data_IF_841088370198
#
_entry.id   IF_841088370198
#
_cell.length_a   1.000
_cell.length_b   1.000
_cell.length_c   1.000
_cell.angle_alpha   90.00
_cell.angle_beta   90.00
_cell.angle_gamma   90.00
#
_symmetry.space_group_name_H-M   'P 1'
#
loop_
_entity.id
_entity.type
_entity.pdbx_description
1 polymer ?
#
# COMPACT_ATOMS: atom_id res chain seq x y z
N UNK A 1 29.80 -3.91 -61.35
CA UNK A 1 29.41 -4.70 -60.01
C UNK A 1 29.24 -3.29 -58.87
N UNK A 2 28.28 -2.80 -58.75
CA UNK A 2 27.96 -1.36 -58.06
C UNK A 2 26.65 -1.03 -57.15
N UNK A 3 26.14 -1.99 -57.73
CA UNK A 3 24.26 -2.17 -57.42
C UNK A 3 24.07 -3.15 -55.66
N UNK A 4 25.36 -4.08 -55.49
CA UNK A 4 24.89 -4.59 -54.06
C UNK A 4 25.09 -3.83 -52.65
N UNK A 5 25.89 -2.80 -53.26
CA UNK A 5 26.13 -1.82 -52.03
C UNK A 5 24.94 -0.80 -51.04
N UNK A 6 23.77 -0.39 -52.33
CA UNK A 6 23.33 0.57 -51.69
C UNK A 6 21.88 -0.43 -50.76
N UNK A 7 22.28 -1.14 -50.90
CA UNK A 7 20.70 -2.28 -50.26
C UNK A 7 20.81 -2.76 -48.89
N UNK A 8 22.47 -2.73 -49.08
CA UNK A 8 22.89 -2.49 -47.89
C UNK A 8 22.96 -1.39 -47.06
N UNK A 9 22.90 -0.42 -46.92
CA UNK A 9 22.74 0.75 -46.27
C UNK A 9 21.25 1.32 -45.70
N UNK A 10 20.43 1.01 -46.48
CA UNK A 10 19.01 1.35 -45.99
C UNK A 10 18.52 0.38 -45.25
N UNK A 11 18.88 -1.22 -45.08
CA UNK A 11 18.50 -1.85 -43.80
C UNK A 11 19.09 -1.59 -42.56
N UNK A 12 20.04 -0.81 -42.31
CA UNK A 12 20.77 0.15 -41.20
C UNK A 12 20.04 0.97 -40.66
N UNK A 13 19.54 1.96 -41.58
CA UNK A 13 18.95 3.05 -41.18
C UNK A 13 17.19 2.69 -40.58
N UNK A 14 16.70 1.19 -40.66
CA UNK A 14 15.35 1.27 -40.77
C UNK A 14 15.26 0.57 -39.30
N UNK A 15 16.40 -0.30 -38.42
CA UNK A 15 16.48 -0.89 -37.20
C UNK A 15 16.55 0.10 -36.08
N UNK A 16 16.93 1.35 -36.05
CA UNK A 16 17.15 2.15 -35.15
C UNK A 16 16.03 3.31 -34.94
N UNK A 17 15.05 3.36 -36.11
CA UNK A 17 13.92 4.02 -35.45
C UNK A 17 12.63 3.32 -34.92
N UNK A 18 12.61 2.43 -34.91
CA UNK A 18 11.49 1.27 -34.29
C UNK A 18 11.65 0.72 -32.85
N UNK A 19 13.02 1.37 -32.58
CA UNK A 19 13.32 1.45 -30.83
C UNK A 19 13.12 2.62 -30.39
N UNK A 20 13.12 3.80 -30.42
CA UNK A 20 12.51 5.15 -30.18
C UNK A 20 11.08 5.02 -30.26
N UNK A 21 10.28 4.08 -30.78
CA UNK A 21 8.95 4.89 -31.42
C UNK A 21 8.45 3.38 -29.78
N UNK A 22 8.98 2.30 -29.69
CA UNK A 22 8.90 1.59 -28.47
C UNK A 22 8.71 1.94 -27.12
N UNK A 23 10.16 2.84 -27.18
CA UNK A 23 10.11 3.88 -25.56
C UNK A 23 9.35 4.70 -25.06
N UNK A 24 8.36 5.23 -26.12
CA UNK A 24 7.65 5.89 -25.99
C UNK A 24 5.99 5.72 -25.20
N UNK A 25 5.76 4.43 -26.23
CA UNK A 25 4.53 3.86 -25.53
C UNK A 25 4.14 2.99 -24.72
N UNK A 26 5.39 3.04 -23.82
CA UNK A 26 6.43 2.09 -22.84
C UNK A 26 5.92 3.42 -21.25
N UNK A 27 6.20 4.71 -22.09
CA UNK A 27 5.93 5.53 -20.90
C UNK A 27 4.57 5.70 -20.20
N UNK A 28 3.62 6.12 -20.75
CA UNK A 28 2.41 6.47 -20.53
C UNK A 28 1.76 5.51 -19.87
N UNK A 29 1.90 3.93 -20.72
CA UNK A 29 1.18 3.13 -19.11
C UNK A 29 1.43 2.32 -17.44
N UNK A 30 2.87 3.54 -17.92
CA UNK A 30 3.89 3.42 -16.43
C UNK A 30 2.50 4.48 -15.85
N UNK A 31 3.05 5.93 -16.21
CA UNK A 31 2.30 6.99 -15.30
C UNK A 31 0.76 6.90 -14.77
N UNK A 32 -0.29 6.12 -15.42
CA UNK A 32 -1.02 6.12 -15.68
C UNK A 32 -1.42 4.53 -14.62
N UNK A 33 -0.58 3.41 -14.35
CA UNK A 33 -0.92 2.72 -13.59
C UNK A 33 -0.19 3.06 -11.89
N UNK A 34 0.89 4.49 -11.97
CA UNK A 34 0.98 5.56 -11.06
C UNK A 34 0.21 6.06 -10.24
N UNK A 35 -0.75 7.06 -10.93
CA UNK A 35 -1.41 8.02 -10.63
C UNK A 35 -2.69 6.59 -10.05
N UNK A 36 -3.26 5.92 -10.76
CA UNK A 36 -4.43 4.95 -9.89
C UNK A 36 -3.51 4.17 -8.42
N UNK A 37 -2.77 3.76 -8.79
CA UNK A 37 -2.56 3.48 -7.40
C UNK A 37 -2.10 4.58 -6.46
N UNK A 38 -1.92 5.78 -6.71
CA UNK A 38 -1.76 6.76 -6.13
C UNK A 38 -3.37 7.22 -5.13
N UNK A 39 -4.36 7.12 -6.20
CA UNK A 39 -5.65 7.10 -5.76
C UNK A 39 -6.22 6.31 -4.75
N UNK A 40 -6.10 5.17 -5.09
CA UNK A 40 -6.20 3.60 -4.68
C UNK A 40 -5.31 4.26 -3.14
N UNK A 41 -4.28 4.31 -3.01
CA UNK A 41 -3.65 3.80 -2.22
C UNK A 41 -4.58 4.62 -0.84
N UNK A 42 -4.28 6.06 -1.32
CA UNK A 42 -5.04 7.18 -0.58
C UNK A 42 -6.41 6.63 0.25
N UNK A 43 -7.25 6.04 -0.55
CA UNK A 43 -8.59 5.09 -0.35
C UNK A 43 -8.13 4.40 0.81
N UNK A 44 -7.63 3.32 0.21
CA UNK A 44 -7.60 2.28 1.43
C UNK A 44 -7.22 2.92 2.62
N UNK A 45 -5.86 3.70 2.93
CA UNK A 45 -5.63 4.28 3.80
C UNK A 45 -6.35 4.70 4.59
N UNK A 46 -6.93 5.73 4.30
CA UNK A 46 -8.24 6.49 5.11
C UNK A 46 -9.70 5.40 5.50
N UNK A 47 -9.58 4.56 4.46
CA UNK A 47 -10.49 3.75 5.46
C UNK A 47 -9.66 2.52 6.49
N UNK A 48 -8.79 2.34 6.13
CA UNK A 48 -7.75 1.05 7.28
C UNK A 48 -8.02 2.33 8.69
N UNK A 49 -7.68 3.66 7.97
CA UNK A 49 -7.97 4.82 9.45
C UNK A 49 -8.67 4.71 10.37
N UNK A 50 -10.29 4.60 9.79
CA UNK A 50 -11.44 4.59 10.29
C UNK A 50 -11.46 3.14 11.37
N UNK A 51 -10.93 1.97 10.53
CA UNK A 51 -11.05 0.85 11.42
C UNK A 51 -10.29 1.13 12.58
N UNK A 52 -9.06 1.54 12.42
CA UNK A 52 -8.65 1.48 13.82
C UNK A 52 -8.74 2.41 14.40
N UNK A 53 -9.42 3.69 14.61
CA UNK A 53 -10.15 3.97 15.39
C UNK A 53 -11.14 3.69 16.54
N UNK A 54 -12.01 2.60 15.46
CA UNK A 54 -12.48 1.86 16.41
C UNK A 54 -12.39 0.17 16.63
N UNK A 55 -10.81 -0.20 16.83
CA UNK A 55 -10.36 -0.98 17.23
C UNK A 55 -9.54 -0.11 18.35
N UNK A 56 -9.34 0.68 18.14
CA UNK A 56 -8.54 1.75 19.50
C UNK A 56 -9.66 1.70 20.40
N UNK A 57 -11.01 2.77 20.19
CA UNK A 57 -11.94 2.62 20.98
C UNK A 57 -12.45 1.11 21.78
N UNK A 58 -12.65 0.43 21.08
CA UNK A 58 -13.00 -0.95 21.25
C UNK A 58 -12.10 -1.61 23.09
N UNK A 59 -10.91 -1.65 21.92
CA UNK A 59 -9.59 -2.18 22.92
C UNK A 59 -9.74 -1.03 24.24
N UNK A 60 -9.48 0.03 24.44
CA UNK A 60 -9.85 1.37 25.53
C UNK A 60 -10.86 0.64 26.47
N UNK A 61 -12.19 0.58 26.00
CA UNK A 61 -13.14 0.01 26.54
C UNK A 61 -13.20 -1.50 27.14
N UNK A 62 -12.79 -2.57 26.64
CA UNK A 62 -12.64 -3.80 27.09
C UNK A 62 -11.32 -4.25 27.86
N UNK A 63 -10.42 -3.26 27.53
CA UNK A 63 -8.94 -3.49 27.85
C UNK A 63 -8.28 -4.38 27.60
N UNK A 64 -8.90 -5.26 26.69
CA UNK A 64 -8.05 -6.90 26.57
C UNK A 64 -6.85 -6.37 25.41
N UNK A 65 -5.50 -6.74 25.97
CA UNK A 65 -4.42 -5.96 25.16
C UNK A 65 -3.91 -7.12 24.48
N UNK A 66 -4.12 -7.66 23.05
CA UNK A 66 -3.44 -8.43 22.53
C UNK A 66 -1.82 -8.02 21.58
N UNK A 67 -1.61 -7.09 21.63
CA UNK A 67 -0.80 -6.54 20.38
C UNK A 67 -0.91 -6.10 19.24
N UNK A 68 -1.96 -6.90 19.03
CA UNK A 68 -2.70 -6.71 17.33
C UNK A 68 -2.82 -4.95 16.96
N UNK A 69 -3.68 -4.18 18.05
CA UNK A 69 -3.55 -2.62 18.09
C UNK A 69 -2.25 -2.55 17.61
N UNK A 70 -1.39 -2.32 17.92
CA UNK A 70 -0.25 -1.69 18.49
C UNK A 70 0.81 -2.31 16.84
N UNK A 71 0.56 -3.36 16.50
CA UNK A 71 1.01 -3.61 15.25
C UNK A 71 0.16 -3.03 14.01
N UNK A 72 -1.33 -3.19 13.79
CA UNK A 72 -1.89 -2.87 13.24
C UNK A 72 -1.35 -1.06 13.39
N UNK A 73 -1.49 -0.32 13.74
CA UNK A 73 -0.97 1.10 14.32
C UNK A 73 0.34 1.60 13.54
N UNK A 74 1.23 0.53 13.83
CA UNK A 74 2.98 0.77 13.04
C UNK A 74 2.46 0.04 11.51
N UNK A 75 1.95 -1.09 11.11
CA UNK A 75 2.00 -0.61 10.06
C UNK A 75 1.26 -0.26 8.85
N UNK A 76 0.12 1.24 9.76
CA UNK A 76 -0.32 2.04 9.21
C UNK A 76 0.67 3.29 9.24
N UNK A 77 1.05 3.36 10.22
CA UNK A 77 2.26 4.21 10.22
C UNK A 77 2.98 4.36 8.60
N UNK A 78 3.75 3.20 8.83
CA UNK A 78 4.77 2.77 7.47
C UNK A 78 4.16 2.90 6.50
N UNK A 79 2.80 2.09 6.05
CA UNK A 79 1.92 2.58 5.14
C UNK A 79 2.14 3.83 4.47
N UNK A 80 1.31 5.13 5.72
CA UNK A 80 1.91 7.05 5.28
C UNK A 80 3.05 7.35 4.48
N UNK A 81 4.45 6.80 4.89
CA UNK A 81 5.50 6.51 4.77
C UNK A 81 5.64 6.66 3.68
N UNK A 82 5.53 5.11 3.64
CA UNK A 82 5.55 4.52 1.98
C UNK A 82 5.12 5.52 0.67
N UNK A 83 3.65 5.74 1.23
CA UNK A 83 2.83 6.72 0.41
C UNK A 83 3.59 8.12 -0.12
N UNK A 84 3.89 8.60 0.92
CA UNK A 84 4.59 9.85 1.16
C UNK A 84 5.93 9.90 0.14
N UNK A 85 6.39 8.83 0.19
CA UNK A 85 7.81 8.67 -0.46
C UNK A 85 7.24 8.19 -1.99
N UNK A 86 5.60 7.78 -2.84
CA UNK A 86 5.49 7.67 -3.57
C UNK A 86 5.45 6.10 -4.16
N UNK A 87 5.49 5.12 -2.97
CA UNK A 87 5.42 3.31 -2.67
C UNK A 87 4.26 3.62 -2.43
N UNK A 88 3.38 3.72 -3.61
CA UNK A 88 1.34 3.43 -3.57
C UNK A 88 1.47 1.83 -3.06
N UNK A 89 2.16 1.05 -3.98
CA UNK A 89 1.73 -0.46 -4.29
C UNK A 89 1.90 -1.32 -2.84
N UNK A 90 3.19 -0.28 -2.11
CA UNK A 90 3.60 -0.96 -0.96
C UNK A 90 2.97 -0.37 0.06
N UNK A 91 2.47 0.84 0.05
CA UNK A 91 1.82 1.56 0.95
C UNK A 91 0.14 0.37 1.24
N UNK A 92 -0.34 0.20 0.13
CA UNK A 92 -1.55 -0.49 -0.33
C UNK A 92 -1.48 -2.00 0.74
N UNK A 93 -0.52 -2.42 0.72
CA UNK A 93 0.32 -3.96 1.42
C UNK A 93 0.38 -3.92 2.92
N UNK A 94 1.25 -2.71 3.41
CA UNK A 94 0.66 -2.36 4.51
C UNK A 94 0.01 -1.89 5.17
N UNK A 95 -0.77 -1.25 4.88
CA UNK A 95 -2.82 -0.64 4.67
C UNK A 95 -3.28 -1.92 5.25
N UNK A 96 -3.30 -3.02 4.53
CA UNK A 96 -4.19 -3.95 4.19
C UNK A 96 -3.61 -4.78 5.51
N UNK A 97 -2.29 -5.23 5.60
CA UNK A 97 -1.89 -6.05 6.87
C UNK A 97 -2.67 -5.07 7.99
N UNK A 98 -1.83 -4.00 8.12
CA UNK A 98 -2.72 -3.34 9.34
C UNK A 98 -4.20 -3.38 9.10
N UNK A 99 -5.39 -3.56 8.16
CA UNK A 99 -6.48 -3.82 8.45
C UNK A 99 -7.15 -4.77 8.97
N UNK A 100 -6.54 -6.01 8.52
CA UNK A 100 -6.40 -7.35 9.08
C UNK A 100 -5.90 -7.58 10.61
N UNK A 101 -5.12 -7.22 11.09
CA UNK A 101 -4.87 -6.91 12.43
C UNK A 101 -5.83 -5.67 13.29
N UNK A 102 -6.02 -5.27 13.04
CA UNK A 102 -7.36 -4.11 13.16
C UNK A 102 -8.56 -5.15 13.91
N UNK A 103 -8.87 -5.99 12.68
CA UNK A 103 -10.12 -6.89 12.86
C UNK A 103 -9.92 -7.83 13.50
N UNK A 104 -8.87 -8.45 13.85
CA UNK A 104 -8.25 -9.49 14.96
C UNK A 104 -8.49 -8.31 16.45
N UNK A 105 -8.06 -7.40 16.48
CA UNK A 105 -8.33 -6.61 17.66
C UNK A 105 -9.76 -5.97 17.60
N UNK A 106 -10.23 -5.95 17.11
CA UNK A 106 -11.80 -5.67 17.20
C UNK A 106 -12.24 -6.99 17.58
N UNK A 107 -12.14 -8.19 17.18
CA UNK A 107 -12.74 -9.25 17.85
C UNK A 107 -12.89 -9.69 18.60
N UNK A 108 -10.87 -9.93 19.07
CA UNK A 108 -10.77 -10.24 20.52
C UNK A 108 -11.20 -9.35 21.58
N UNK A 109 -12.01 -7.85 21.29
CA UNK A 109 -12.21 -6.72 21.89
C UNK A 109 -13.66 -6.98 22.06
N UNK A 110 -14.34 -8.43 21.75
CA UNK A 110 -15.82 -8.56 21.17
C UNK A 110 -16.65 -7.96 20.49
N UNK A 111 -16.46 -6.91 19.67
CA UNK A 111 -16.76 -6.25 18.29
C UNK A 111 -17.13 -7.26 16.96
N UNK A 112 -17.31 -6.33 16.55
CA UNK A 112 -18.03 -7.26 14.92
C UNK A 112 -18.00 -6.32 13.72
N UNK A 113 -17.32 -6.63 12.75
CA UNK A 113 -16.34 -6.25 11.89
C UNK A 113 -18.00 -6.21 10.97
N UNK A 114 -18.36 -4.77 10.05
CA UNK A 114 -19.36 -4.78 9.70
C UNK A 114 -18.02 -5.05 7.96
N UNK A 115 -19.68 -5.72 6.99
CA UNK A 115 -19.21 -6.01 5.60
C UNK A 115 -18.29 -4.89 4.97
N UNK A 116 -19.07 -3.72 5.03
CA UNK A 116 -18.06 -2.80 4.27
C UNK A 116 -17.07 -2.28 4.67
N UNK A 117 -16.56 -2.53 6.59
CA UNK A 117 -15.35 -2.74 5.94
C UNK A 117 -14.14 -3.70 5.91
N UNK A 118 -14.70 -4.61 5.33
CA UNK A 118 -14.00 -6.04 4.84
C UNK A 118 -12.95 -5.55 4.01
N UNK A 119 -11.80 -6.38 3.27
CA UNK A 119 -11.28 -6.21 2.23
C UNK A 119 -12.29 -6.05 1.00
N UNK A 120 -11.60 -4.68 0.42
CA UNK A 120 -12.20 -4.95 -1.16
C UNK A 120 -10.87 -5.78 -2.10
N UNK A 121 -11.88 -5.74 -3.64
CA UNK A 121 -10.74 -5.57 -4.51
C UNK A 121 -9.75 -4.85 -4.36
N UNK A 122 -9.91 -3.75 -4.32
CA UNK A 122 -9.29 -1.81 -4.40
C UNK A 122 -7.81 -2.61 -3.37
N UNK A 123 -8.04 -3.61 -2.18
CA UNK A 123 -6.97 -4.14 -1.42
C UNK A 123 -5.89 -4.93 -2.17
N UNK A 124 -6.59 -5.54 -2.95
CA UNK A 124 -5.66 -6.63 -3.11
C UNK A 124 -4.61 -5.84 -5.12
N UNK A 125 -3.22 -6.06 -4.99
CA UNK A 125 -2.88 -5.16 -5.98
C UNK A 125 -3.09 -6.87 -6.80
N UNK A 126 -3.34 -6.87 -8.20
CA UNK A 126 -3.32 -8.12 -9.30
C UNK A 126 -2.14 -8.67 -9.87
N UNK A 127 -0.38 -8.19 -8.61
CA UNK A 127 0.59 -8.84 -9.10
C UNK A 127 0.94 -10.26 -8.09
N UNK A 128 1.41 -10.99 -8.74
CA UNK A 128 1.72 -12.28 -8.60
C UNK A 128 2.42 -12.38 -7.46
N UNK A 129 3.47 -11.15 -7.29
CA UNK A 129 3.93 -10.86 -6.94
C UNK A 129 3.49 -10.29 -5.14
N UNK A 130 2.50 -10.89 -4.79
CA UNK A 130 2.24 -9.76 -3.18
C UNK A 130 2.62 -10.42 -2.27
N UNK A 131 3.37 -9.45 -1.33
CA UNK A 131 4.63 -9.76 -0.03
C UNK A 131 3.71 -10.62 0.78
N UNK A 132 4.09 -11.31 1.34
CA UNK A 132 3.75 -12.29 2.61
C UNK A 132 3.46 -11.29 4.03
N UNK A 133 2.66 -11.92 4.34
CA UNK A 133 3.08 -10.79 5.65
C UNK A 133 3.94 -10.90 6.77
N UNK A 134 4.90 -12.01 6.89
CA UNK A 134 6.09 -11.90 7.10
C UNK A 134 7.15 -11.16 6.85
N UNK A 135 7.14 -10.87 5.45
CA UNK A 135 7.98 -9.82 4.69
C UNK A 135 7.95 -8.54 4.80
N UNK A 136 6.30 -8.03 5.02
CA UNK A 136 6.04 -7.04 5.40
C UNK A 136 6.00 -6.31 6.76
N UNK A 137 6.20 -7.56 7.80
CA UNK A 137 6.65 -7.09 9.14
C UNK A 137 8.05 -6.77 9.11
N UNK A 138 8.92 -7.61 8.30
CA UNK A 138 10.60 -7.43 8.46
C UNK A 138 10.71 -6.35 8.13
N UNK A 139 10.05 -5.07 6.96
CA UNK A 139 10.08 -3.81 6.77
C UNK A 139 9.93 -2.63 7.69
N UNK A 140 9.19 -3.29 9.05
CA UNK A 140 8.86 -2.08 9.82
C UNK A 140 9.81 -1.59 10.63
N UNK A 141 10.03 -0.48 10.86
CA UNK A 141 10.95 0.56 11.45
C UNK A 141 11.08 -0.53 12.91
N UNK A 142 12.27 -0.30 14.23
CA UNK A 142 12.30 -0.87 15.22
C UNK A 142 11.01 0.22 16.05
N UNK A 143 9.90 -0.52 16.62
CA UNK A 143 9.10 0.13 17.51
C UNK A 143 8.81 -0.28 18.47
N UNK A 144 8.67 -0.08 19.36
CA UNK A 144 8.18 -0.87 21.09
C UNK A 144 7.21 -0.22 21.69
N UNK A 145 6.26 -0.04 20.76
CA UNK A 145 4.60 1.09 21.25
C UNK A 145 3.82 -0.37 21.76
N UNK A 146 3.13 -0.56 22.61
CA UNK A 146 2.41 -1.12 23.28
C UNK A 146 0.95 -0.83 23.10
N UNK A 147 -0.10 -1.71 22.67
CA UNK A 147 -1.46 -1.62 23.47
C UNK A 147 -1.56 -0.61 24.10
N UNK A 148 -1.03 -0.51 25.23
CA UNK A 148 -1.48 -0.28 26.52
C UNK A 148 -0.80 1.20 26.34
N UNK A 149 0.41 1.59 25.67
CA UNK A 149 0.79 3.06 25.27
C UNK A 149 -0.23 3.60 24.61
N UNK A 150 -0.83 2.63 23.33
CA UNK A 150 -1.44 3.45 22.33
C UNK A 150 -2.87 3.54 22.91
N UNK A 151 -3.52 3.24 23.91
CA UNK A 151 -4.58 3.53 24.00
C UNK A 151 -5.06 4.60 24.87
N UNK A 152 -3.81 5.56 25.25
CA UNK A 152 -3.52 6.70 26.34
C UNK A 152 -3.35 7.61 25.18
N UNK A 153 -2.91 7.43 24.05
CA UNK A 153 -2.21 8.48 22.47
C UNK A 153 -4.01 8.37 22.03
N UNK A 154 -3.24 9.64 21.36
CA UNK A 154 -4.24 9.88 20.35
C UNK A 154 -3.97 9.70 18.90
N UNK A 155 -4.67 8.97 18.23
CA UNK A 155 -4.41 8.49 17.03
C UNK A 155 -4.76 9.06 15.76
N UNK A 156 -3.71 10.39 15.99
CA UNK A 156 -4.03 11.45 15.03
C UNK A 156 -3.01 11.48 13.67
N UNK A 157 -2.07 10.07 13.74
CA UNK A 157 -1.03 9.74 12.79
C UNK A 157 -1.35 8.98 12.18
N UNK A 158 -2.32 8.74 12.07
CA UNK A 158 -2.86 7.10 11.05
C UNK A 158 -3.13 7.46 9.96
N UNK A 159 -3.88 8.82 9.51
CA UNK A 159 -4.61 9.11 8.40
C UNK A 159 -3.71 10.00 7.63
N UNK A 160 -3.94 10.33 6.20
CA UNK A 160 -3.42 10.94 5.27
C UNK A 160 -4.66 11.94 5.36
N UNK A 161 -3.85 13.25 5.55
CA UNK A 161 -4.08 14.36 5.63
C UNK A 161 -5.04 14.93 3.69
N UNK A 162 -5.58 15.96 3.91
CA UNK A 162 -6.04 16.39 2.39
C UNK A 162 -5.40 16.90 1.58
N UNK A 163 -3.95 17.26 1.94
CA UNK A 163 -3.13 17.92 1.55
C UNK A 163 -2.04 17.53 0.92
N UNK A 164 -2.01 15.19 1.45
CA UNK A 164 -1.29 13.99 0.94
C UNK A 164 -1.84 14.07 -0.18
#
# INVERSE_FOLDING_TARGET
MKIIRIILLIAVCLGSVNMEAQKMRRGGRVAGKHIRNKVVAKKVIRRTALVLIRAHKLTKENKNYTGKLAMAVRHQRYARILYRKGNFARAIHQSRLSRRLAFLAIQANKGTVAKDEQLGADDNSDDKTNPTDAELEKELPADTVTDQELINSELSDIDLDDND
#
